data_IF_500406878546
#
_entry.id   IF_500406878546
#
_cell.length_a   1.000
_cell.length_b   1.000
_cell.length_c   1.000
_cell.angle_alpha   90.00
_cell.angle_beta   90.00
_cell.angle_gamma   90.00
#
_symmetry.space_group_name_H-M   'P 1'
#
loop_
_entity.id
_entity.type
_entity.pdbx_description
1 polymer ?
#
# COMPACT_ATOMS: atom_id res chain seq x y z
N UNK A 1 8.17 -48.61 36.91
CA UNK A 1 6.76 -48.48 36.21
C UNK A 1 5.71 -48.66 37.15
N UNK A 2 5.28 -46.72 37.25
CA UNK A 2 4.14 -46.68 37.82
C UNK A 2 2.74 -46.33 37.58
N UNK A 3 2.08 -47.99 37.40
CA UNK A 3 0.52 -48.54 36.92
C UNK A 3 0.19 -47.01 37.73
N UNK A 4 -0.64 -46.22 36.83
CA UNK A 4 -2.22 -45.52 37.39
C UNK A 4 -2.24 -46.16 38.16
N UNK A 5 -2.56 -45.76 39.26
CA UNK A 5 -3.55 -45.82 40.65
C UNK A 5 -4.82 -45.98 40.05
N UNK A 6 -5.57 -46.56 39.68
CA UNK A 6 -7.27 -46.99 39.97
C UNK A 6 -7.13 -47.52 41.20
N UNK A 7 -8.32 -46.73 42.18
CA UNK A 7 -8.59 -47.50 43.64
C UNK A 7 -7.54 -48.53 44.30
N UNK A 8 -6.34 -48.13 44.57
CA UNK A 8 -5.36 -49.12 45.02
C UNK A 8 -5.64 -49.04 46.86
N UNK A 9 -6.09 -50.30 47.34
CA UNK A 9 -6.16 -50.80 48.66
C UNK A 9 -5.22 -50.91 49.20
N UNK A 10 -4.83 -50.15 49.94
CA UNK A 10 -3.35 -50.09 50.91
C UNK A 10 -3.45 -51.15 52.07
N UNK A 11 -3.03 -51.94 52.51
CA UNK A 11 -3.00 -53.18 53.93
C UNK A 11 -2.16 -52.38 54.73
N UNK A 12 -2.45 -52.16 55.79
CA UNK A 12 -1.19 -51.85 57.09
C UNK A 12 -1.77 -52.71 57.95
N UNK A 13 -0.59 -53.04 59.23
CA UNK A 13 -0.95 -54.12 59.86
C UNK A 13 -0.01 -53.55 61.11
N UNK A 14 -0.96 -53.34 61.81
CA UNK A 14 -0.34 -53.22 63.63
C UNK A 14 -0.04 -54.37 64.18
N UNK A 15 1.05 -54.27 64.93
CA UNK A 15 1.27 -55.79 65.76
C UNK A 15 1.46 -55.04 67.11
N UNK A 16 0.70 -55.85 68.17
CA UNK A 16 1.05 -55.86 69.24
C UNK A 16 2.37 -56.09 70.08
N UNK A 17 3.00 -55.24 70.76
CA UNK A 17 4.81 -55.93 71.53
C UNK A 17 4.01 -55.27 72.99
N UNK A 18 5.36 -55.83 73.58
CA UNK A 18 5.69 -55.60 75.48
C UNK A 18 4.26 -56.30 75.59
N UNK A 19 3.70 -55.54 75.95
CA UNK A 19 2.54 -56.06 77.33
C UNK A 19 1.24 -56.35 76.53
N UNK A 20 1.19 -56.25 74.98
CA UNK A 20 -0.02 -56.80 74.03
C UNK A 20 0.50 -57.47 72.86
N UNK A 21 -0.18 -58.06 72.95
CA UNK A 21 -0.15 -58.96 71.65
C UNK A 21 -1.42 -59.02 70.55
N UNK A 22 -1.14 -59.56 69.17
CA UNK A 22 -2.40 -59.87 68.26
C UNK A 22 -2.02 -58.79 67.31
N UNK A 23 -2.44 -58.99 65.87
CA UNK A 23 -2.58 -57.94 64.99
C UNK A 23 -3.57 -57.30 64.29
N UNK A 24 -3.91 -56.54 64.24
CA UNK A 24 -5.40 -55.50 63.13
C UNK A 24 -4.93 -55.30 62.34
N UNK A 25 -5.33 -55.18 60.75
CA UNK A 25 -5.49 -55.15 59.97
C UNK A 25 -6.39 -54.03 59.48
N UNK A 26 -5.68 -53.08 58.90
CA UNK A 26 -6.79 -51.74 58.30
C UNK A 26 -6.39 -51.75 56.73
N UNK A 27 -7.69 -51.07 55.99
CA UNK A 27 -7.24 -51.10 54.78
C UNK A 27 -8.03 -49.58 54.05
N UNK A 28 -7.07 -48.74 53.03
CA UNK A 28 -7.45 -47.48 53.32
C UNK A 28 -7.07 -47.47 51.30
N UNK A 29 -8.10 -46.81 50.99
CA UNK A 29 -7.66 -46.19 49.39
C UNK A 29 -6.70 -45.11 49.21
N UNK A 30 -6.04 -45.23 48.35
CA UNK A 30 -5.40 -43.87 47.77
C UNK A 30 -5.47 -43.75 46.35
N UNK A 31 -6.19 -42.32 46.48
CA UNK A 31 -7.02 -41.60 44.94
C UNK A 31 -5.85 -40.84 44.99
N UNK A 32 -6.02 -40.92 43.51
CA UNK A 32 -5.45 -39.78 42.46
C UNK A 32 -5.77 -38.26 42.75
N UNK A 33 -4.98 -37.39 43.08
CA UNK A 33 -4.97 -36.34 43.40
C UNK A 33 -5.34 -35.11 42.10
N UNK A 34 -5.94 -34.27 42.65
CA UNK A 34 -6.91 -33.80 41.71
C UNK A 34 -6.48 -31.99 41.31
N UNK A 35 -5.86 -31.63 40.15
CA UNK A 35 -5.78 -30.81 39.33
C UNK A 35 -6.37 -29.70 38.98
N UNK A 36 -7.38 -29.47 39.71
CA UNK A 36 -8.25 -28.60 39.47
C UNK A 36 -7.75 -26.55 40.09
N UNK A 37 -6.86 -27.37 40.69
CA UNK A 37 -6.07 -25.93 41.52
C UNK A 37 -4.89 -26.30 41.21
N UNK A 38 -4.45 -26.99 40.02
CA UNK A 38 -3.06 -26.61 39.45
C UNK A 38 -2.87 -25.16 38.82
N UNK A 39 -1.60 -24.43 39.09
CA UNK A 39 -1.41 -23.12 38.46
C UNK A 39 -0.58 -24.08 37.08
N UNK A 40 -1.46 -23.16 35.35
CA UNK A 40 -0.56 -23.72 34.40
C UNK A 40 0.16 -22.15 33.70
N UNK A 41 0.95 -22.43 34.04
CA UNK A 41 1.97 -21.42 32.93
C UNK A 41 2.17 -22.01 31.70
N UNK A 42 2.20 -20.87 30.29
CA UNK A 42 1.88 -21.15 29.15
C UNK A 42 2.68 -19.95 28.31
N UNK A 43 3.62 -19.58 27.50
CA UNK A 43 3.67 -18.58 26.96
C UNK A 43 3.49 -18.05 25.68
N UNK A 44 3.01 -16.44 25.58
CA UNK A 44 2.79 -16.40 24.26
C UNK A 44 3.45 -17.09 22.94
N UNK A 45 2.64 -16.68 21.87
CA UNK A 45 3.54 -17.50 20.86
C UNK A 45 2.99 -16.64 19.37
N UNK A 46 4.35 -16.40 18.20
CA UNK A 46 3.85 -15.40 17.23
C UNK A 46 3.25 -16.36 16.21
N UNK A 47 1.90 -15.77 15.46
CA UNK A 47 1.51 -16.49 14.30
C UNK A 47 2.46 -17.32 13.32
N UNK A 48 2.53 -18.31 12.66
CA UNK A 48 3.15 -19.25 11.94
C UNK A 48 2.63 -20.01 11.08
N UNK A 49 1.32 -19.66 10.61
CA UNK A 49 0.72 -20.68 10.10
C UNK A 49 -0.06 -22.23 9.95
N UNK A 50 0.36 -22.19 11.23
CA UNK A 50 0.50 -24.10 11.75
C UNK A 50 0.02 -24.03 13.09
N UNK A 51 -0.72 -25.05 13.54
CA UNK A 51 -0.92 -25.26 15.14
C UNK A 51 -0.05 -24.87 15.89
N UNK A 52 0.16 -24.16 17.09
CA UNK A 52 0.90 -23.99 17.94
C UNK A 52 1.02 -24.70 19.21
N UNK A 53 1.91 -25.35 19.69
CA UNK A 53 1.83 -26.36 20.79
C UNK A 53 3.27 -25.34 21.60
N UNK A 54 3.06 -24.40 22.30
CA UNK A 54 3.97 -23.82 23.49
C UNK A 54 4.25 -24.72 24.38
N UNK A 55 5.27 -24.63 25.12
CA UNK A 55 5.73 -25.45 26.35
C UNK A 55 4.78 -25.01 27.63
N UNK A 56 4.53 -26.67 28.48
CA UNK A 56 3.67 -26.07 29.62
C UNK A 56 4.30 -26.31 30.56
N UNK A 57 3.58 -25.53 31.83
CA UNK A 57 4.76 -26.06 32.83
C UNK A 57 3.45 -25.45 33.92
N UNK A 58 3.20 -27.20 34.56
CA UNK A 58 2.29 -27.25 35.65
C UNK A 58 2.86 -27.51 37.18
N UNK A 59 1.99 -26.59 37.59
CA UNK A 59 2.16 -26.82 39.78
C UNK A 59 1.21 -26.88 40.36
N UNK A 60 1.46 -27.73 40.97
CA UNK A 60 0.27 -28.14 42.28
C UNK A 60 1.02 -28.15 43.30
N UNK A 61 0.29 -27.57 44.47
CA UNK A 61 1.22 -27.42 45.84
C UNK A 61 2.50 -26.91 45.83
N UNK A 62 3.30 -26.05 44.90
CA UNK A 62 4.39 -25.92 44.56
C UNK A 62 5.20 -26.87 44.15
N UNK A 63 4.77 -28.17 43.79
CA UNK A 63 5.95 -29.13 42.86
C UNK A 63 5.40 -28.70 41.80
N UNK A 64 6.42 -28.94 40.88
CA UNK A 64 6.43 -29.01 39.47
C UNK A 64 5.76 -30.23 38.53
N UNK A 65 5.24 -30.59 38.22
CA UNK A 65 4.47 -31.83 37.31
C UNK A 65 5.55 -32.01 36.19
N UNK A 66 5.22 -33.88 35.89
CA UNK A 66 6.27 -34.11 34.73
C UNK A 66 5.09 -34.00 33.41
N UNK A 67 5.06 -33.72 32.69
CA UNK A 67 4.62 -34.08 31.36
C UNK A 67 4.78 -35.67 30.48
N UNK A 68 3.29 -35.92 30.16
CA UNK A 68 3.50 -37.13 29.99
C UNK A 68 3.55 -38.11 31.45
N UNK A 69 3.89 -37.95 32.49
CA UNK A 69 3.85 -38.96 33.10
C UNK A 69 2.41 -38.78 34.21
N UNK A 70 2.57 -37.09 34.55
CA UNK A 70 1.04 -36.77 35.66
C UNK A 70 0.03 -36.39 35.05
N UNK A 71 0.68 -35.79 33.27
CA UNK A 71 -0.86 -35.14 33.02
C UNK A 71 -0.02 -35.48 31.45
N UNK A 72 -1.46 -35.06 30.75
CA UNK A 72 -1.31 -34.78 29.02
C UNK A 72 -1.76 -33.53 28.99
N UNK A 73 -1.08 -32.88 27.49
CA UNK A 73 -1.48 -31.93 27.44
C UNK A 73 -2.62 -31.38 25.61
N UNK A 74 -3.47 -30.97 25.64
CA UNK A 74 -4.10 -30.68 24.31
C UNK A 74 -4.27 -29.42 23.98
N UNK A 75 -4.82 -28.93 23.18
CA UNK A 75 -4.86 -27.31 22.39
C UNK A 75 -5.82 -27.43 21.71
N UNK A 76 -6.50 -25.84 21.43
CA UNK A 76 -7.56 -25.30 20.97
C UNK A 76 -7.49 -23.86 20.56
N UNK A 77 -7.99 -23.69 19.20
CA UNK A 77 -7.87 -22.24 18.75
C UNK A 77 -6.23 -21.88 18.59
N UNK A 78 -5.48 -22.88 18.60
CA UNK A 78 -4.19 -22.58 18.20
C UNK A 78 -3.30 -22.41 17.10
N UNK A 79 -4.39 -21.93 16.03
CA UNK A 79 -3.45 -21.30 14.89
C UNK A 79 -3.61 -19.63 14.55
N UNK A 80 -4.58 -19.24 14.49
CA UNK A 80 -4.95 -18.09 14.22
C UNK A 80 -4.50 -17.35 15.26
N UNK A 81 -4.25 -15.78 14.83
CA UNK A 81 -3.35 -15.04 15.53
C UNK A 81 -5.09 -14.06 17.06
N UNK A 82 -4.90 -14.13 18.15
CA UNK A 82 -5.87 -14.11 19.28
C UNK A 82 -6.34 -12.46 19.52
N UNK A 83 -7.56 -12.77 19.84
CA UNK A 83 -8.15 -11.60 20.31
C UNK A 83 -8.75 -11.49 21.51
N UNK A 84 -8.97 -10.23 22.25
CA UNK A 84 -9.37 -10.24 23.53
C UNK A 84 -10.55 -11.31 24.32
N UNK A 85 -11.13 -11.42 22.42
CA UNK A 85 -12.77 -12.29 22.74
C UNK A 85 -12.20 -13.85 22.78
N UNK A 86 -11.06 -14.17 21.55
CA UNK A 86 -11.08 -15.24 21.07
C UNK A 86 -9.59 -15.55 21.72
N UNK A 87 -9.16 -16.21 22.74
CA UNK A 87 -7.93 -16.59 22.98
C UNK A 87 -7.68 -18.17 22.86
N UNK A 88 -6.24 -18.86 22.30
CA UNK A 88 -5.90 -20.11 22.34
C UNK A 88 -5.93 -20.47 23.69
N UNK A 89 -6.18 -21.75 23.94
CA UNK A 89 -6.74 -22.63 25.31
C UNK A 89 -5.61 -23.92 25.16
N UNK A 90 -5.35 -23.97 26.04
CA UNK A 90 -4.50 -25.77 26.46
C UNK A 90 -4.84 -26.08 27.74
N UNK A 91 -5.44 -27.41 27.89
CA UNK A 91 -6.07 -28.18 28.04
C UNK A 91 -5.05 -29.31 28.91
N UNK A 92 -4.48 -29.00 29.52
CA UNK A 92 -3.95 -30.32 31.16
C UNK A 92 -5.19 -31.14 31.72
N UNK A 93 -4.48 -32.59 31.36
CA UNK A 93 -5.81 -33.46 32.06
C UNK A 93 -4.72 -34.41 32.90
N UNK A 94 -4.84 -34.65 34.09
CA UNK A 94 -4.28 -35.57 35.10
C UNK A 94 -4.35 -36.34 34.55
N UNK A 95 -2.63 -37.80 34.93
CA UNK A 95 -2.63 -39.01 34.55
C UNK A 95 -2.08 -39.29 35.80
N UNK A 96 -2.32 -41.01 35.56
CA UNK A 96 -1.04 -41.58 36.58
C UNK A 96 -1.87 -41.21 37.85
N UNK A 97 -1.33 -40.41 39.18
CA UNK A 97 -1.18 -40.06 40.24
C UNK A 97 -2.53 -38.85 40.71
N UNK A 98 -2.68 -38.63 39.01
CA UNK A 98 -3.14 -36.95 39.50
C UNK A 98 -4.59 -37.48 38.89
N UNK A 99 -5.77 -36.87 38.55
CA UNK A 99 -6.86 -36.44 38.02
C UNK A 99 -7.48 -35.12 37.66
N UNK A 100 -8.55 -34.86 36.95
CA UNK A 100 -8.74 -33.80 36.67
C UNK A 100 -8.42 -33.29 35.51
N UNK A 101 -9.06 -31.72 35.36
CA UNK A 101 -8.88 -30.93 34.32
C UNK A 101 -8.59 -29.64 34.35
N UNK A 102 -7.61 -29.08 34.36
CA UNK A 102 -7.92 -27.85 34.32
C UNK A 102 -6.62 -26.84 33.33
N UNK A 103 -7.79 -25.89 32.88
CA UNK A 103 -7.51 -24.96 31.38
C UNK A 103 -6.83 -23.49 31.91
N UNK A 104 -5.81 -23.12 30.38
CA UNK A 104 -5.28 -22.16 30.53
C UNK A 104 -5.44 -21.53 29.48
N UNK A 105 -5.14 -20.11 29.20
CA UNK A 105 -5.50 -19.22 28.04
C UNK A 105 -4.16 -18.87 27.23
N UNK A 106 -3.36 -18.66 26.47
CA UNK A 106 -2.64 -18.20 25.94
C UNK A 106 -2.91 -16.74 24.51
N UNK A 107 -1.91 -16.33 24.48
CA UNK A 107 -1.88 -15.33 23.06
C UNK A 107 -0.74 -16.00 21.85
N UNK A 108 -1.56 -16.09 20.88
CA UNK A 108 -1.13 -15.95 19.93
C UNK A 108 -1.19 -14.60 18.60
N UNK A 109 -0.09 -13.83 18.90
CA UNK A 109 0.74 -12.30 18.38
C UNK A 109 0.79 -12.58 16.71
N UNK A 110 -0.25 -11.62 16.36
CA UNK A 110 -0.06 -11.18 14.65
C UNK A 110 1.39 -11.48 14.26
N UNK A 111 1.73 -11.57 13.11
CA UNK A 111 2.84 -11.90 12.61
C UNK A 111 3.51 -10.42 12.05
N UNK A 112 4.47 -9.59 12.24
CA UNK A 112 5.02 -8.25 11.77
C UNK A 112 5.11 -8.49 9.92
N UNK A 113 4.76 -7.39 9.25
CA UNK A 113 5.00 -8.02 7.85
C UNK A 113 5.75 -6.52 7.38
N UNK A 114 6.56 -5.97 8.21
CA UNK A 114 8.26 -4.84 8.48
C UNK A 114 8.65 -5.40 7.03
N UNK A 115 8.85 -6.91 6.84
CA UNK A 115 10.05 -7.40 5.87
C UNK A 115 9.07 -8.27 5.30
N UNK A 116 8.32 -7.78 4.53
CA UNK A 116 7.67 -8.48 3.69
C UNK A 116 8.04 -7.33 2.32
N UNK A 117 8.05 -8.22 1.20
CA UNK A 117 8.43 -7.89 0.06
C UNK A 117 7.22 -7.67 -1.15
N UNK A 118 7.11 -6.38 -1.51
CA UNK A 118 6.04 -6.16 -2.92
C UNK A 118 6.78 -6.17 -3.94
N UNK A 119 6.14 -6.91 -4.76
CA UNK A 119 6.70 -6.88 -6.40
C UNK A 119 7.13 -5.58 -7.06
N UNK A 120 7.63 -5.25 -7.83
CA UNK A 120 7.85 -4.56 -8.52
C UNK A 120 7.09 -3.77 -8.91
N UNK A 121 6.66 -2.41 -9.31
CA UNK A 121 5.74 -1.43 -9.21
C UNK A 121 6.23 -0.86 -10.68
N UNK A 122 5.89 -1.31 -12.33
CA UNK A 122 6.52 -0.13 -13.40
C UNK A 122 5.67 1.28 -13.48
N UNK A 123 6.43 1.84 -13.67
CA UNK A 123 5.83 3.45 -14.01
C UNK A 123 4.69 3.53 -14.45
N UNK A 124 3.84 4.40 -14.24
CA UNK A 124 2.44 4.71 -14.18
C UNK A 124 2.32 6.06 -15.15
N UNK A 125 1.37 5.99 -15.92
CA UNK A 125 1.27 7.00 -16.88
C UNK A 125 -0.04 7.99 -15.83
N UNK A 126 0.14 9.47 -16.16
CA UNK A 126 -0.54 9.98 -15.72
C UNK A 126 -2.02 9.79 -16.18
N UNK A 127 -3.31 9.84 -15.44
CA UNK A 127 -4.85 9.65 -16.11
C UNK A 127 -5.56 10.75 -15.54
N UNK A 128 -5.69 11.50 -14.81
CA UNK A 128 -6.09 12.73 -14.19
C UNK A 128 -6.77 11.98 -13.33
N UNK A 129 -6.98 10.62 -12.84
CA UNK A 129 -7.50 9.81 -11.89
C UNK A 129 -6.71 9.14 -10.86
N UNK A 130 -6.90 8.47 -9.98
CA UNK A 130 -6.20 7.49 -8.76
C UNK A 130 -5.57 6.54 -9.50
N UNK A 131 -4.57 6.61 -9.53
CA UNK A 131 -3.64 5.34 -9.97
C UNK A 131 -3.33 4.17 -8.41
N UNK A 132 -4.09 2.70 -8.89
CA UNK A 132 -3.91 1.91 -7.63
C UNK A 132 -3.18 1.35 -8.98
N UNK A 133 -2.10 0.58 -8.42
CA UNK A 133 -1.35 -0.44 -9.10
C UNK A 133 -1.44 -1.95 -8.11
N UNK A 134 -1.32 -2.92 -9.03
CA UNK A 134 -1.77 -4.15 -7.78
C UNK A 134 -0.57 -4.65 -7.10
N UNK A 135 -0.79 -4.84 -5.91
CA UNK A 135 0.40 -5.24 -4.93
C UNK A 135 0.41 -7.18 -4.83
N UNK A 136 1.57 -7.23 -4.82
CA UNK A 136 1.71 -8.70 -4.47
C UNK A 136 2.38 -8.75 -3.47
N UNK A 137 2.41 -9.01 -2.37
CA UNK A 137 2.69 -9.09 -0.91
C UNK A 137 3.33 -10.55 -0.56
N UNK A 138 4.64 -10.49 -0.15
CA UNK A 138 5.35 -11.96 0.11
C UNK A 138 5.97 -11.81 1.55
N UNK A 139 5.96 -12.29 2.13
CA UNK A 139 6.75 -12.92 3.68
C UNK A 139 7.26 -14.29 3.69
N UNK A 140 8.62 -14.08 3.94
CA UNK A 140 8.80 -15.60 4.15
C UNK A 140 8.81 -16.90 2.96
N UNK A 141 9.01 -16.11 1.72
CA UNK A 141 8.79 -17.15 0.90
C UNK A 141 7.17 -17.53 0.80
N UNK A 142 6.03 -16.75 1.54
CA UNK A 142 4.21 -17.11 1.19
C UNK A 142 4.21 -16.08 1.05
N UNK A 143 3.18 -16.30 -0.40
CA UNK A 143 2.11 -14.53 -0.67
C UNK A 143 1.00 -14.67 0.48
N UNK A 144 0.91 -13.36 0.70
CA UNK A 144 -0.48 -13.16 1.35
C UNK A 144 -1.78 -12.96 0.59
N UNK A 145 -2.56 -12.85 1.05
CA UNK A 145 -3.63 -12.69 0.35
C UNK A 145 -4.16 -11.07 0.70
N UNK A 146 -4.72 -10.41 -0.41
CA UNK A 146 -5.39 -9.55 -0.29
C UNK A 146 -6.55 -9.36 0.21
N UNK A 147 -7.16 -8.47 1.23
CA UNK A 147 -8.58 -8.06 1.99
C UNK A 147 -8.32 -9.12 2.82
N UNK A 148 -7.82 -10.39 2.81
CA UNK A 148 -7.53 -11.04 3.91
C UNK A 148 -6.35 -11.33 5.29
N UNK A 149 -5.39 -11.03 4.51
CA UNK A 149 -4.17 -10.93 5.47
C UNK A 149 -3.60 -9.12 5.31
N UNK A 150 -4.22 -8.48 4.64
CA UNK A 150 -3.46 -7.34 4.48
C UNK A 150 -4.45 -6.27 3.41
N UNK A 151 -4.45 -5.19 3.93
CA UNK A 151 -5.23 -3.78 2.83
C UNK A 151 -3.86 -3.26 2.32
N UNK A 152 -4.27 -2.94 1.45
CA UNK A 152 -3.70 -1.31 0.85
C UNK A 152 -4.17 0.01 0.37
N UNK A 153 -3.45 0.79 0.89
CA UNK A 153 -3.93 2.27 0.48
C UNK A 153 -2.41 3.30 -0.61
N UNK A 154 -3.12 3.98 -0.76
CA UNK A 154 -2.47 5.10 -1.67
C UNK A 154 -1.83 6.24 -1.34
N UNK A 155 -0.64 7.16 -1.49
CA UNK A 155 -0.62 8.38 -0.90
C UNK A 155 0.23 8.60 -2.62
N UNK A 156 0.01 10.27 -2.81
CA UNK A 156 0.25 11.07 -4.06
C UNK A 156 -0.06 10.30 -5.25
N UNK A 157 -1.33 9.65 -5.13
CA UNK A 157 -0.81 8.77 -6.62
C UNK A 157 -2.06 9.00 -7.47
N UNK A 158 -2.30 10.59 -7.71
CA UNK A 158 -3.22 11.46 -9.13
C UNK A 158 -2.34 12.17 -9.59
N UNK A 159 -1.64 12.79 -9.18
CA UNK A 159 -0.57 14.11 -10.02
C UNK A 159 1.02 13.16 -10.50
N UNK A 160 1.32 13.93 -11.51
CA UNK A 160 2.97 13.02 -11.67
C UNK A 160 3.98 13.14 -11.00
N UNK A 161 4.52 12.05 -10.43
CA UNK A 161 5.39 12.38 -9.31
C UNK A 161 6.28 11.37 -9.60
N UNK A 162 7.53 11.09 -8.44
CA UNK A 162 8.46 9.81 -8.74
C UNK A 162 8.54 9.47 -7.44
N UNK A 163 7.00 9.87 -5.92
CA UNK A 163 7.14 9.73 -5.07
C UNK A 163 5.59 9.36 -4.53
N UNK A 164 4.72 8.83 -5.45
CA UNK A 164 3.63 8.01 -5.51
C UNK A 164 3.84 7.20 -4.95
N UNK A 165 2.81 6.78 -3.86
CA UNK A 165 3.16 5.13 -2.59
C UNK A 165 2.05 4.39 -2.09
N UNK A 166 2.65 3.60 -2.32
CA UNK A 166 1.60 1.98 -2.23
C UNK A 166 2.32 1.53 -0.46
N UNK A 167 0.65 1.77 0.27
CA UNK A 167 1.02 0.87 2.01
C UNK A 167 0.33 -0.03 1.96
N UNK A 168 0.42 -1.12 2.46
CA UNK A 168 0.67 -2.33 2.76
C UNK A 168 0.31 -2.24 4.03
N UNK A 169 -0.91 -2.92 5.01
CA UNK A 169 -1.61 -2.28 6.39
C UNK A 169 -1.54 -4.43 6.71
N UNK A 170 -0.93 -4.86 7.16
CA UNK A 170 -1.61 -6.24 8.09
C UNK A 170 -2.49 -6.18 8.58
N UNK A 171 -2.96 -7.34 8.51
CA UNK A 171 -4.77 -7.82 9.24
C UNK A 171 -5.11 -9.37 9.52
N UNK A 172 -5.80 -9.23 10.50
CA UNK A 172 -6.15 -10.65 10.99
C UNK A 172 -4.41 -11.07 11.73
N UNK A 173 -4.16 -12.30 10.88
CA UNK A 173 -2.83 -12.58 11.42
C UNK A 173 -1.66 -11.94 11.09
N UNK A 174 -1.89 -11.04 10.41
CA UNK A 174 -0.60 -10.45 10.63
C UNK A 174 -0.68 -8.58 11.14
N UNK A 175 0.19 -7.89 11.48
CA UNK A 175 0.19 -6.48 11.87
C UNK A 175 1.61 -5.73 11.16
N UNK A 176 1.58 -4.50 11.66
CA UNK A 176 2.01 -3.77 10.83
C UNK A 176 2.36 -3.08 9.44
N UNK A 177 3.14 -2.11 9.04
CA UNK A 177 2.92 -1.91 7.77
C UNK A 177 4.58 -2.00 6.96
N UNK A 178 4.33 -1.96 5.23
CA UNK A 178 4.95 -1.85 4.62
C UNK A 178 4.94 -0.97 3.47
N UNK A 179 5.58 0.02 3.00
CA UNK A 179 5.73 0.88 1.84
C UNK A 179 6.25 0.52 0.68
N UNK A 180 6.21 0.98 -0.46
CA UNK A 180 6.56 0.80 -1.81
C UNK A 180 6.59 2.31 -2.73
N UNK A 181 7.46 2.83 -2.44
CA UNK A 181 7.00 4.19 -4.29
C UNK A 181 7.19 3.30 -5.25
N UNK A 182 6.18 4.22 -5.95
CA UNK A 182 5.99 4.03 -7.59
C UNK A 182 6.08 5.67 -8.34
N UNK A 183 6.60 5.69 -9.60
CA UNK A 183 6.31 6.92 -10.14
C UNK A 183 5.12 6.73 -11.16
N UNK A 184 5.06 8.08 -11.17
CA UNK A 184 3.47 8.63 -12.13
C UNK A 184 4.27 9.64 -13.45
N UNK A 185 4.13 9.33 -14.44
CA UNK A 185 4.99 9.84 -15.30
C UNK A 185 3.76 11.04 -16.40
N UNK A 186 4.38 11.81 -16.94
CA UNK A 186 3.29 12.95 -17.57
C UNK A 186 3.30 12.30 -18.99
N UNK A 187 1.63 12.69 -19.23
CA UNK A 187 1.27 12.59 -20.63
C UNK A 187 1.42 13.16 -21.74
N UNK A 188 2.46 12.65 -22.82
CA UNK A 188 3.21 13.57 -23.51
C UNK A 188 1.71 14.37 -24.79
N UNK A 189 2.16 15.83 -24.86
CA UNK A 189 1.45 16.27 -25.78
C UNK A 189 1.26 15.92 -27.38
N UNK A 190 2.19 14.72 -27.74
CA UNK A 190 2.89 14.43 -29.21
C UNK A 190 1.34 13.77 -29.79
N UNK A 191 0.25 13.25 -29.51
CA UNK A 191 -1.34 13.13 -30.25
C UNK A 191 -2.12 13.99 -29.63
N UNK A 192 -1.75 15.50 -29.29
CA UNK A 192 -2.96 16.03 -28.77
C UNK A 192 -3.31 16.99 -30.27
N UNK A 193 -4.90 16.92 -30.56
CA UNK A 193 -5.48 17.77 -31.32
C UNK A 193 -5.21 19.32 -30.95
N UNK A 194 -4.90 20.46 -32.12
CA UNK A 194 -4.95 21.78 -31.79
C UNK A 194 -5.77 22.51 -33.16
N UNK A 195 -6.50 23.17 -32.21
CA UNK A 195 -7.63 24.28 -32.74
C UNK A 195 -7.19 25.78 -32.66
N UNK A 196 -7.94 26.42 -33.28
CA UNK A 196 -8.02 27.98 -32.97
C UNK A 196 -7.09 28.58 -34.06
N UNK A 197 -5.72 27.69 -34.47
CA UNK A 197 -4.66 28.33 -35.06
C UNK A 197 -5.17 28.26 -37.25
N UNK A 198 -5.38 29.40 -37.68
CA UNK A 198 -5.45 29.34 -39.07
C UNK A 198 -4.28 29.30 -40.06
N UNK A 199 -4.45 28.96 -41.32
CA UNK A 199 -3.18 28.42 -42.04
C UNK A 199 -2.58 29.93 -42.12
N UNK A 200 -2.92 30.89 -42.09
CA UNK A 200 -2.61 32.40 -42.64
C UNK A 200 -3.35 33.64 -42.15
N UNK A 201 -2.45 34.44 -41.82
CA UNK A 201 -3.49 35.68 -41.46
C UNK A 201 -1.99 36.98 -42.27
N UNK A 202 -2.82 37.97 -42.45
CA UNK A 202 -2.53 39.35 -43.28
C UNK A 202 -1.14 39.91 -42.21
N UNK A 203 -0.07 40.48 -42.80
CA UNK A 203 0.75 41.77 -41.56
C UNK A 203 0.15 42.70 -41.21
N UNK A 204 0.19 42.95 -40.20
CA UNK A 204 -0.23 44.05 -39.46
C UNK A 204 0.50 45.13 -39.01
N UNK A 205 1.78 44.57 -39.04
CA UNK A 205 2.68 45.82 -38.46
C UNK A 205 3.25 45.16 -36.69
N UNK A 206 2.57 44.04 -36.95
CA UNK A 206 2.33 44.15 -34.90
C UNK A 206 2.65 42.73 -34.40
N UNK A 207 3.32 42.35 -33.30
CA UNK A 207 3.01 40.97 -33.16
C UNK A 207 1.68 40.19 -33.59
N UNK A 208 1.46 39.40 -34.06
CA UNK A 208 0.30 38.42 -34.27
C UNK A 208 0.41 37.07 -33.33
N UNK A 209 -0.71 37.19 -33.00
CA UNK A 209 -1.28 36.15 -31.48
C UNK A 209 -2.40 35.65 -32.04
N UNK A 210 -3.17 34.59 -31.59
CA UNK A 210 -4.83 33.73 -31.35
C UNK A 210 -5.34 34.01 -30.79
N UNK A 211 -6.23 34.64 -30.30
CA UNK A 211 -7.37 34.86 -28.89
C UNK A 211 -7.79 32.98 -28.24
N UNK A 212 -8.07 32.36 -29.24
CA UNK A 212 -8.34 30.97 -28.57
C UNK A 212 -7.13 29.51 -29.08
N UNK A 213 -6.82 29.23 -28.25
CA UNK A 213 -5.88 28.16 -29.19
C UNK A 213 -6.31 27.33 -27.85
N UNK A 214 -7.57 25.57 -28.26
CA UNK A 214 -7.97 24.48 -27.77
C UNK A 214 -7.01 23.70 -28.16
N UNK A 215 -6.44 22.67 -27.34
CA UNK A 215 -5.91 21.75 -27.18
C UNK A 215 -6.63 20.81 -26.69
N UNK A 216 -6.51 19.53 -26.68
CA UNK A 216 -7.53 18.62 -26.70
C UNK A 216 -7.00 17.50 -26.43
N UNK A 217 -6.45 16.41 -26.11
CA UNK A 217 -5.99 15.37 -25.40
C UNK A 217 -6.77 13.92 -25.12
N UNK A 218 -6.84 13.10 -25.47
CA UNK A 218 -7.94 11.95 -25.12
C UNK A 218 -9.06 12.55 -24.91
N UNK A 219 -9.61 12.84 -25.66
CA UNK A 219 -11.00 13.96 -25.41
C UNK A 219 -11.39 14.80 -24.23
N UNK A 220 -9.98 15.07 -23.39
CA UNK A 220 -9.92 16.12 -22.67
C UNK A 220 -9.61 17.13 -23.35
N UNK A 221 -10.07 18.68 -22.74
CA UNK A 221 -9.47 20.00 -23.25
C UNK A 221 -8.65 20.25 -22.01
N UNK A 222 -7.14 20.86 -22.69
CA UNK A 222 -6.45 21.10 -21.76
C UNK A 222 -6.88 22.50 -21.74
N UNK A 223 -5.85 23.04 -20.02
CA UNK A 223 -5.85 24.47 -19.75
C UNK A 223 -4.34 25.11 -20.16
N UNK A 224 -4.34 26.68 -21.03
CA UNK A 224 -3.53 27.18 -21.04
C UNK A 224 -2.79 27.58 -19.55
N UNK A 225 -1.55 27.67 -19.05
CA UNK A 225 -0.80 28.20 -18.09
C UNK A 225 -0.68 26.75 -17.19
N UNK A 226 -2.17 25.90 -17.01
CA UNK A 226 -1.96 24.92 -16.45
C UNK A 226 -1.46 23.82 -16.68
N UNK A 227 -1.55 23.14 -18.12
CA UNK A 227 -1.64 22.01 -18.59
C UNK A 227 -0.61 22.08 -19.96
N UNK A 228 -0.78 23.23 -20.26
CA UNK A 228 0.43 23.50 -21.05
C UNK A 228 0.86 25.45 -21.11
N UNK A 229 1.91 25.41 -22.28
CA UNK A 229 1.87 27.02 -22.20
C UNK A 229 2.04 27.08 -23.88
N UNK A 230 1.91 28.47 -24.60
CA UNK A 230 2.04 28.80 -25.36
C UNK A 230 2.73 29.74 -25.92
N UNK A 231 4.19 29.42 -26.84
CA UNK A 231 5.05 30.60 -27.48
C UNK A 231 4.32 31.09 -28.54
N UNK A 232 5.33 32.13 -29.32
CA UNK A 232 5.16 32.34 -30.58
C UNK A 232 6.36 32.59 -31.63
N UNK A 233 6.92 31.89 -32.26
CA UNK A 233 7.88 32.48 -33.25
C UNK A 233 7.72 33.01 -34.44
N UNK A 234 8.59 33.99 -34.94
CA UNK A 234 8.28 34.45 -36.69
C UNK A 234 7.28 35.21 -36.59
N UNK A 235 6.40 35.86 -35.80
CA UNK A 235 4.72 35.98 -35.53
C UNK A 235 4.74 37.65 -35.77
N UNK A 236 5.61 38.62 -36.55
CA UNK A 236 5.52 39.67 -37.05
C UNK A 236 5.88 40.13 -38.33
N UNK A 237 6.53 39.57 -39.00
CA UNK A 237 6.93 39.38 -40.56
C UNK A 237 6.34 39.07 -41.44
N UNK A 238 5.94 39.00 -42.78
CA UNK A 238 5.79 38.17 -43.71
C UNK A 238 6.68 37.10 -44.23
N UNK A 239 5.85 35.85 -43.56
CA UNK A 239 6.84 34.01 -43.84
C UNK A 239 5.55 33.41 -43.95
N UNK A 240 6.19 32.77 -44.87
CA UNK A 240 5.24 31.56 -44.69
C UNK A 240 5.69 30.52 -43.46
N UNK A 241 6.42 30.41 -42.48
CA UNK A 241 7.15 30.11 -41.32
C UNK A 241 7.08 30.79 -39.78
N UNK A 242 6.00 31.14 -39.63
CA UNK A 242 5.67 31.76 -38.51
C UNK A 242 4.86 30.16 -37.71
N UNK A 243 5.17 30.13 -36.55
CA UNK A 243 4.90 29.13 -35.71
C UNK A 243 4.31 29.31 -34.14
N UNK A 244 3.26 28.63 -33.96
CA UNK A 244 2.76 28.20 -32.26
C UNK A 244 3.42 27.33 -32.11
N UNK A 245 4.36 27.32 -30.90
CA UNK A 245 4.68 26.39 -29.54
C UNK A 245 4.03 26.47 -28.80
N UNK A 246 3.62 24.48 -28.59
CA UNK A 246 3.04 24.52 -27.30
C UNK A 246 3.59 23.52 -26.45
N UNK A 247 3.94 23.84 -24.99
CA UNK A 247 5.14 23.21 -24.73
C UNK A 247 4.12 22.65 -23.57
N UNK A 248 3.66 21.31 -22.56
CA UNK A 248 2.74 20.55 -21.91
C UNK A 248 3.87 20.86 -20.79
N UNK A 249 3.09 21.08 -19.78
CA UNK A 249 3.54 21.64 -18.32
C UNK A 249 2.96 20.54 -17.31
N UNK A 250 3.39 20.44 -15.82
CA UNK A 250 2.80 19.79 -14.80
C UNK A 250 1.99 18.30 -15.14
N UNK A 251 1.30 17.50 -15.34
CA UNK A 251 1.18 16.28 -15.88
C UNK A 251 1.36 16.06 -17.47
N UNK A 252 1.70 17.40 -18.12
CA UNK A 252 1.66 16.86 -19.27
C UNK A 252 3.26 17.17 -19.84
N UNK A 253 3.17 16.76 -21.05
CA UNK A 253 4.94 16.77 -21.11
C UNK A 253 4.92 16.77 -22.94
N UNK A 254 6.59 17.32 -23.37
CA UNK A 254 6.39 17.29 -24.72
C UNK A 254 6.27 18.51 -25.50
N UNK A 255 6.32 18.91 -27.06
CA UNK A 255 6.29 20.24 -28.00
C UNK A 255 5.89 19.48 -28.92
N UNK A 256 4.72 20.70 -28.81
CA UNK A 256 3.85 20.61 -30.59
C UNK A 256 4.15 21.95 -31.03
N UNK A 257 4.65 21.45 -32.68
CA UNK A 257 4.48 22.98 -33.17
C UNK A 257 3.24 23.13 -34.77
N UNK A 258 2.77 23.82 -34.48
CA UNK A 258 2.02 24.42 -35.57
C UNK A 258 2.34 26.20 -36.25
N UNK A 259 2.77 25.60 -37.92
CA UNK A 259 2.81 26.31 -38.54
C UNK A 259 1.99 27.45 -39.29
N UNK A 260 1.93 28.53 -39.55
CA UNK A 260 1.13 29.63 -40.10
C UNK A 260 1.41 30.84 -40.87
N UNK A 261 1.14 31.09 -41.84
CA UNK A 261 1.66 32.28 -42.74
C UNK A 261 1.21 33.44 -42.60
N UNK A 262 2.32 34.04 -42.88
CA UNK A 262 1.86 35.79 -42.67
C UNK A 262 2.48 36.59 -43.66
N UNK A 263 1.41 36.95 -44.91
CA UNK A 263 0.70 36.97 -46.29
C UNK A 263 1.02 39.00 -46.03
N UNK A 264 1.95 39.19 -46.94
CA UNK A 264 1.85 40.63 -47.39
C UNK A 264 0.85 41.53 -47.47
N UNK A 265 0.55 42.59 -47.02
CA UNK A 265 -0.65 43.59 -46.81
C UNK A 265 -1.20 44.21 -48.46
N UNK A 266 -2.03 44.12 -48.81
CA UNK A 266 -2.33 44.76 -49.88
C UNK A 266 -2.39 46.64 -49.75
N UNK A 267 -0.92 47.04 -50.30
CA UNK A 267 -0.96 48.36 -50.51
C UNK A 267 -2.13 48.95 -51.47
N UNK A 268 -2.37 48.13 -52.60
CA UNK A 268 -3.74 48.92 -53.59
C UNK A 268 -4.65 49.45 -53.06
N UNK A 269 -5.07 49.46 -51.36
CA UNK A 269 -6.64 49.62 -50.62
C UNK A 269 -6.22 50.56 -50.13
N UNK A 270 -4.60 51.42 -50.02
CA UNK A 270 -4.26 52.38 -48.95
C UNK A 270 -4.34 53.62 -49.79
N UNK A 271 -4.66 54.37 -49.55
CA UNK A 271 -5.09 56.23 -49.41
C UNK A 271 -3.39 56.72 -49.24
N UNK A 272 -3.17 56.86 -50.54
CA UNK A 272 -2.09 58.33 -50.58
C UNK A 272 -2.48 59.50 -50.67
N UNK A 273 -2.01 60.59 -49.76
CA UNK A 273 -2.36 62.32 -49.86
C UNK A 273 -2.14 62.56 -50.99
N UNK A 274 -2.52 63.81 -51.24
CA UNK A 274 -2.41 64.60 -52.36
C UNK A 274 -0.85 64.68 -52.88
N UNK A 275 -0.46 64.58 -53.38
CA UNK A 275 1.19 65.02 -53.71
C UNK A 275 1.47 66.81 -54.34
N UNK A 276 1.47 67.53 -53.64
CA UNK A 276 1.73 68.98 -53.86
C UNK A 276 2.44 69.47 -55.18
N UNK A 277 2.55 70.37 -55.74
CA UNK A 277 2.83 70.78 -57.11
C UNK A 277 4.16 70.65 -56.73
N UNK A 278 5.03 69.99 -57.67
CA UNK A 278 6.31 70.37 -57.57
C UNK A 278 7.15 71.16 -58.54
N UNK A 279 8.34 72.21 -57.95
CA UNK A 279 8.94 72.65 -58.80
C UNK A 279 9.92 72.53 -59.69
N UNK A 280 10.23 72.40 -61.44
CA UNK A 280 11.08 72.13 -61.80
C UNK A 280 12.56 72.30 -61.60
N UNK A 281 13.11 71.87 -61.15
CA UNK A 281 14.52 71.59 -60.78
C UNK A 281 16.13 71.35 -61.92
N UNK A 282 15.46 71.01 -63.08
CA UNK A 282 16.50 70.18 -63.63
C UNK A 282 17.26 69.00 -63.61
N UNK A 283 16.49 68.47 -62.44
CA UNK A 283 16.75 66.93 -62.03
C UNK A 283 15.60 66.08 -61.66
N UNK A 284 15.38 65.07 -61.51
CA UNK A 284 14.06 64.02 -61.32
C UNK A 284 13.93 64.62 -59.64
N UNK A 285 12.60 64.68 -60.28
CA UNK A 285 11.82 65.14 -58.68
C UNK A 285 11.22 64.12 -57.77
N UNK A 286 11.58 63.48 -56.51
CA UNK A 286 10.90 62.76 -55.91
C UNK A 286 10.44 62.98 -54.30
N UNK A 287 8.65 63.40 -54.76
CA UNK A 287 8.44 63.94 -53.66
C UNK A 287 8.07 63.16 -52.50
N UNK A 288 8.06 63.17 -51.15
CA UNK A 288 7.32 62.24 -50.19
C UNK A 288 6.28 61.85 -50.38
N UNK A 289 6.09 60.72 -49.88
CA UNK A 289 4.88 59.95 -49.89
C UNK A 289 4.31 59.80 -48.61
N UNK A 290 3.31 60.21 -48.00
CA UNK A 290 2.71 59.82 -47.09
C UNK A 290 1.42 59.44 -46.45
#
# INVERSE_FOLDING_TARGET
RSRGLGDVYKRQTVTGTGNYKGTVVAYFAITAKDLSKADVNVQSSVYTGKSLTPAVTVTLDDEILNADIDYVVSYSNNVNATTAKSKATVTVKGTGNYKGTVTATFDIEPKAINEAKINDILDQMYSGSEIRPDAKVTLDGVQLVAGTDYTVTYENNIEVSDSAKLIVTGKGNYKGTVEKNFSIKSLTLEDAEVSGIPAGTEYTGKTITFGEIVVTLVGKKLSEDEDYTVEYKNNVNVTDSAEVVITGIGNYSGELSRTFKITAKDISKCRVDAIGGQVHTGKAVTPEVT
#
